data_IF_520409974661
#
_entry.id   IF_520409974661
#
_cell.length_a   1.000
_cell.length_b   1.000
_cell.length_c   1.000
_cell.angle_alpha   90.00
_cell.angle_beta   90.00
_cell.angle_gamma   90.00
#
_symmetry.space_group_name_H-M   'P 1'
#
loop_
_entity.id
_entity.type
_entity.pdbx_description
1 polymer ?
#
# COMPACT_ATOMS: atom_id res chain seq x y z
N UNK A 1 -8.44 -0.06 -39.68
CA UNK A 1 -8.38 1.81 -39.58
C UNK A 1 -8.43 1.92 -37.54
N UNK A 2 -7.69 0.91 -36.66
CA UNK A 2 -8.37 1.31 -35.56
C UNK A 2 -7.39 1.68 -34.49
N UNK A 3 -6.15 2.37 -34.67
CA UNK A 3 -5.37 3.25 -33.92
C UNK A 3 -5.56 3.79 -33.37
N UNK A 4 -7.02 5.19 -33.86
CA UNK A 4 -7.20 6.34 -33.20
C UNK A 4 -8.02 5.80 -31.46
N UNK A 5 -8.85 5.09 -31.97
CA UNK A 5 -9.79 5.15 -30.94
C UNK A 5 -9.00 4.00 -29.75
N UNK A 6 -8.15 3.04 -29.96
CA UNK A 6 -6.96 2.41 -29.03
C UNK A 6 -6.16 3.45 -28.36
N UNK A 7 -5.70 4.35 -29.09
CA UNK A 7 -4.98 5.76 -27.91
C UNK A 7 -5.59 6.60 -27.78
N UNK A 8 -6.69 6.87 -27.89
CA UNK A 8 -7.82 7.39 -26.89
C UNK A 8 -8.28 7.09 -25.84
N UNK A 9 -8.53 5.34 -26.13
CA UNK A 9 -9.02 4.55 -24.25
C UNK A 9 -7.69 4.62 -23.43
N UNK A 10 -6.08 4.41 -24.43
CA UNK A 10 -5.05 4.84 -23.66
C UNK A 10 -4.71 5.87 -22.81
N UNK A 11 -5.10 6.68 -23.53
CA UNK A 11 -5.11 8.41 -22.70
C UNK A 11 -5.62 8.72 -21.82
N UNK A 12 -7.32 8.11 -21.46
CA UNK A 12 -8.27 8.10 -20.83
C UNK A 12 -7.50 7.26 -19.46
N UNK A 13 -7.08 6.11 -19.84
CA UNK A 13 -6.40 4.88 -18.69
C UNK A 13 -5.37 5.66 -17.75
N UNK A 14 -4.91 6.16 -18.61
CA UNK A 14 -2.90 7.35 -17.98
C UNK A 14 -3.88 8.37 -17.60
N UNK A 15 -4.62 9.01 -17.93
CA UNK A 15 -5.36 10.35 -16.97
C UNK A 15 -5.77 9.51 -15.85
N UNK A 16 -6.37 8.28 -15.48
CA UNK A 16 -7.08 7.33 -14.22
C UNK A 16 -6.24 7.13 -13.47
N UNK A 17 -4.39 6.75 -14.28
CA UNK A 17 -3.48 6.41 -13.51
C UNK A 17 -3.47 7.35 -12.57
N UNK A 18 -3.06 9.12 -13.13
CA UNK A 18 -2.23 9.94 -12.75
C UNK A 18 -3.28 10.58 -11.45
N UNK A 19 -4.53 10.43 -11.52
CA UNK A 19 -5.53 10.96 -10.86
C UNK A 19 -5.75 10.24 -9.71
N UNK A 20 -5.40 8.64 -9.58
CA UNK A 20 -5.01 7.86 -8.68
C UNK A 20 -3.87 8.20 -7.74
N UNK A 21 -2.78 8.67 -8.47
CA UNK A 21 -1.51 8.84 -7.77
C UNK A 21 -1.66 10.43 -7.51
N UNK A 22 -2.28 10.97 -7.70
CA UNK A 22 -2.77 12.67 -6.87
C UNK A 22 -3.58 12.51 -5.73
N UNK A 23 -4.30 11.20 -5.75
CA UNK A 23 -5.21 11.22 -4.71
C UNK A 23 -4.13 10.10 -3.69
N UNK A 24 -3.63 9.15 -3.79
CA UNK A 24 -2.86 8.74 -3.41
C UNK A 24 -1.42 9.78 -2.30
N UNK A 25 -1.22 10.75 -3.12
CA UNK A 25 0.07 11.85 -2.50
C UNK A 25 -0.63 12.12 -1.65
N UNK A 26 -1.93 13.09 -1.58
CA UNK A 26 -2.95 13.81 -0.88
C UNK A 26 -3.52 12.97 0.39
N UNK A 27 -3.36 11.77 -0.32
CA UNK A 27 -3.79 11.04 1.05
C UNK A 27 -2.96 10.17 2.08
N UNK A 28 -1.74 10.50 1.60
CA UNK A 28 -0.10 10.62 2.15
C UNK A 28 -0.11 11.77 3.15
N UNK A 29 -0.30 12.94 2.29
CA UNK A 29 0.15 14.16 3.02
C UNK A 29 -0.85 14.24 4.09
N UNK A 30 -2.17 13.71 3.98
CA UNK A 30 -3.09 14.19 5.25
C UNK A 30 -3.11 12.87 6.06
N UNK A 31 -2.36 11.60 6.22
CA UNK A 31 -2.57 10.79 6.90
C UNK A 31 -1.03 12.06 7.59
N UNK A 32 0.02 12.22 7.36
CA UNK A 32 1.08 13.24 8.18
C UNK A 32 1.04 13.58 9.13
N UNK A 33 -0.15 14.98 8.84
CA UNK A 33 -0.78 16.06 9.17
C UNK A 33 -1.68 15.37 10.26
N UNK A 34 -2.85 14.54 10.24
CA UNK A 34 -3.62 14.15 10.89
C UNK A 34 -2.88 12.76 11.80
N UNK A 35 -1.73 12.30 11.51
CA UNK A 35 -0.91 11.36 12.25
C UNK A 35 -2.19 9.97 12.56
N UNK A 36 -2.17 9.11 13.19
CA UNK A 36 -2.72 7.73 13.13
C UNK A 36 -4.15 7.85 13.61
N UNK A 37 -4.77 9.10 13.44
CA UNK A 37 -6.43 9.68 13.59
C UNK A 37 -7.03 8.84 12.62
N UNK A 38 -6.31 9.41 11.44
CA UNK A 38 -7.19 9.20 9.88
C UNK A 38 -6.99 7.64 9.65
N UNK A 39 -8.77 7.55 9.45
CA UNK A 39 -8.77 5.75 9.05
C UNK A 39 -8.44 5.22 10.16
N UNK A 40 -9.02 5.92 11.72
CA UNK A 40 -9.29 4.76 12.56
C UNK A 40 -10.75 4.22 12.94
N UNK A 41 -10.89 3.07 12.78
CA UNK A 41 -11.98 2.59 12.85
C UNK A 41 -12.01 1.82 14.64
N UNK A 42 -13.06 1.68 15.14
CA UNK A 42 -13.33 0.64 16.56
C UNK A 42 -13.09 -0.36 15.86
N UNK A 43 -12.31 -2.11 16.37
CA UNK A 43 -12.68 -3.30 16.14
C UNK A 43 -13.96 -3.44 16.71
N UNK A 44 -14.40 -3.54 17.69
CA UNK A 44 -15.96 -3.42 18.33
C UNK A 44 -16.40 -2.60 18.42
N UNK A 45 -17.16 -1.94 17.55
CA UNK A 45 -18.34 -0.69 17.78
C UNK A 45 -19.50 -0.94 18.29
N UNK A 46 -19.99 -2.08 18.92
CA UNK A 46 -20.89 -2.20 19.69
C UNK A 46 -20.71 -2.33 21.10
N UNK A 47 -19.31 -2.13 21.47
CA UNK A 47 -18.48 -1.78 22.96
C UNK A 47 -17.70 -0.51 22.80
N UNK A 48 -18.24 0.25 22.27
CA UNK A 48 -17.22 1.96 21.89
C UNK A 48 -16.65 2.09 23.36
N UNK A 49 -16.61 1.87 24.73
CA UNK A 49 -16.24 2.00 25.74
C UNK A 49 -15.28 0.82 26.37
N UNK A 50 -15.42 -0.23 25.50
CA UNK A 50 -14.95 -1.82 26.42
C UNK A 50 -13.70 -1.22 26.38
N UNK A 51 -12.56 -1.66 27.30
CA UNK A 51 -11.44 -1.55 27.30
C UNK A 51 -10.80 -3.35 26.35
N UNK A 52 -10.11 -3.18 25.61
CA UNK A 52 -9.67 -4.26 25.07
C UNK A 52 -8.60 -4.81 25.94
N UNK A 53 -8.09 -6.07 26.22
CA UNK A 53 -7.41 -6.92 26.45
C UNK A 53 -6.02 -6.11 26.34
N UNK A 54 -5.27 -6.28 27.75
CA UNK A 54 -3.85 -6.57 27.82
C UNK A 54 -3.07 -7.25 26.54
N UNK A 55 -2.53 -5.93 25.82
CA UNK A 55 -1.49 -6.37 24.38
C UNK A 55 -2.85 -6.09 22.90
N UNK A 56 -4.15 -5.86 23.05
CA UNK A 56 -5.14 -5.97 21.80
C UNK A 56 -5.21 -4.54 21.71
N UNK A 57 -5.52 -4.49 20.19
CA UNK A 57 -5.49 -2.73 19.58
C UNK A 57 -7.10 -2.06 19.94
N UNK A 58 -6.89 -1.11 20.40
CA UNK A 58 -8.32 -0.20 20.37
C UNK A 58 -9.21 0.15 19.15
N UNK A 59 -8.11 0.58 17.99
CA UNK A 59 -8.18 0.75 16.52
C UNK A 59 -7.94 0.00 15.71
N UNK A 60 -8.48 0.25 13.95
CA UNK A 60 -7.57 -0.20 13.11
C UNK A 60 -7.56 0.34 12.33
N UNK A 61 -6.66 0.27 11.66
CA UNK A 61 -6.34 0.97 10.62
C UNK A 61 -6.85 0.17 8.80
N UNK A 62 -7.12 -0.75 9.24
CA UNK A 62 -7.56 -1.22 7.96
C UNK A 62 -8.34 -0.86 6.67
N UNK A 63 -9.29 -0.27 6.61
CA UNK A 63 -10.23 0.42 5.83
C UNK A 63 -9.16 0.98 5.23
N UNK A 64 -8.40 2.69 5.87
CA UNK A 64 -7.81 3.01 5.27
C UNK A 64 -6.29 2.33 4.40
N UNK A 65 -5.92 1.42 4.47
CA UNK A 65 -5.17 0.27 4.20
C UNK A 65 -5.21 0.29 3.45
N UNK A 66 -6.79 -0.88 2.95
CA UNK A 66 -7.34 -1.68 2.14
C UNK A 66 -7.40 -0.19 0.70
N UNK A 67 -8.17 0.71 1.24
CA UNK A 67 -8.51 2.34 0.02
C UNK A 67 -7.00 2.64 -0.50
N UNK A 68 -5.83 2.73 0.24
CA UNK A 68 -4.15 2.70 -0.28
C UNK A 68 -4.00 1.84 -1.27
N UNK A 69 -4.14 0.62 -1.01
CA UNK A 69 -3.63 -0.56 -1.46
C UNK A 69 -4.72 -0.39 -3.23
N UNK A 70 -5.74 0.11 -2.73
CA UNK A 70 -6.39 -0.15 -4.28
C UNK A 70 -6.36 1.08 -4.86
N UNK A 71 -5.98 2.28 -4.21
CA UNK A 71 -5.40 3.77 -5.43
C UNK A 71 -4.13 3.13 -5.96
N UNK A 72 -2.97 2.14 -4.97
CA UNK A 72 -1.73 2.00 -5.70
C UNK A 72 -1.91 1.17 -6.50
N UNK A 73 -2.81 0.12 -6.67
CA UNK A 73 -2.78 -1.01 -7.90
C UNK A 73 -3.46 -0.04 -9.25
N UNK A 74 -4.59 0.91 -9.16
CA UNK A 74 -4.59 1.95 -10.06
C UNK A 74 -3.84 2.87 -10.44
N UNK A 75 -2.72 3.45 -9.62
CA UNK A 75 -1.53 4.56 -10.54
C UNK A 75 -0.65 3.68 -11.00
N UNK A 76 -0.31 2.49 -10.23
CA UNK A 76 0.71 1.66 -10.98
C UNK A 76 0.81 0.00 -10.75
N UNK A 77 -0.32 0.02 -11.83
CA UNK A 77 -1.06 -1.45 -12.54
C UNK A 77 0.46 -2.37 -12.81
N UNK A 78 1.59 -1.78 -13.59
CA UNK A 78 2.69 -2.14 -13.74
C UNK A 78 3.29 -3.43 -12.24
N UNK A 79 2.98 -2.37 -11.54
CA UNK A 79 3.99 -2.76 -10.06
C UNK A 79 3.46 -4.18 -9.40
N UNK A 80 2.02 -3.88 -9.70
CA UNK A 80 0.95 -5.14 -9.02
C UNK A 80 0.80 -6.78 -9.74
N UNK A 81 1.54 -6.55 -11.13
CA UNK A 81 1.68 -8.10 -11.80
C UNK A 81 2.06 -9.16 -11.22
N UNK A 82 1.57 -10.21 -11.90
CA UNK A 82 2.23 -11.27 -10.97
C UNK A 82 3.76 -11.21 -10.72
N UNK A 83 4.60 -11.05 -12.32
CA UNK A 83 6.20 -10.95 -12.83
C UNK A 83 6.88 -10.13 -11.34
N UNK A 84 6.31 -8.97 -11.69
CA UNK A 84 6.54 -7.42 -10.54
C UNK A 84 6.70 -8.10 -9.01
N UNK A 85 5.25 -8.96 -9.14
CA UNK A 85 5.33 -9.41 -7.42
C UNK A 85 6.49 -10.80 -7.01
N UNK A 86 6.65 -11.78 -8.17
CA UNK A 86 7.70 -12.47 -7.79
C UNK A 86 8.90 -11.58 -7.98
N UNK A 87 9.10 -10.98 -8.56
CA UNK A 87 10.95 -9.96 -8.59
C UNK A 87 11.17 -9.56 -7.40
N UNK A 88 9.87 -8.69 -6.91
CA UNK A 88 10.08 -7.72 -5.43
C UNK A 88 10.35 -9.08 -4.38
N UNK A 89 9.31 -9.75 -3.96
CA UNK A 89 9.73 -10.87 -3.23
C UNK A 89 11.15 -11.37 -3.68
N UNK A 90 11.76 -12.48 -4.18
CA UNK A 90 13.15 -12.67 -4.98
C UNK A 90 14.37 -11.26 -4.16
N UNK A 91 13.89 -10.19 -4.57
CA UNK A 91 14.53 -8.99 -4.19
C UNK A 91 14.41 -9.01 -2.26
N UNK A 92 13.79 -9.10 -1.81
CA UNK A 92 13.83 -9.18 -0.63
C UNK A 92 14.37 -10.42 -0.07
N UNK A 93 13.67 -11.33 -0.92
CA UNK A 93 14.34 -12.41 -0.02
C UNK A 93 16.12 -12.80 0.22
N UNK A 94 16.64 -11.84 -0.70
CA UNK A 94 18.29 -12.18 -1.38
C UNK A 94 18.54 -10.66 -0.29
N UNK A 95 18.09 -10.07 -0.05
CA UNK A 95 18.45 -8.86 0.94
C UNK A 95 18.63 -9.09 2.31
N UNK A 96 17.76 -10.12 2.64
CA UNK A 96 17.26 -11.29 4.06
C UNK A 96 18.67 -11.89 4.10
N UNK A 97 18.64 -12.48 2.81
CA UNK A 97 19.94 -13.50 3.18
C UNK A 97 21.49 -12.66 3.14
N UNK A 98 21.78 -11.53 2.30
CA UNK A 98 23.03 -11.07 2.61
C UNK A 98 22.88 -10.48 3.84
N UNK A 99 22.40 -9.67 4.38
CA UNK A 99 22.03 -8.95 5.87
C UNK A 99 22.48 -10.36 6.63
N UNK A 100 21.73 -11.64 6.43
CA UNK A 100 22.37 -12.55 7.47
C UNK A 100 23.63 -13.17 7.64
N UNK A 101 24.08 -13.19 6.17
CA UNK A 101 25.34 -13.79 5.69
C UNK A 101 26.35 -12.48 6.51
N UNK A 102 26.17 -11.16 6.05
CA UNK A 102 26.97 -10.14 6.66
C UNK A 102 26.93 -9.97 7.98
N UNK A 103 25.88 -10.62 9.31
CA UNK A 103 25.75 -10.56 10.46
C UNK A 103 26.40 -12.09 10.85
N UNK A 104 26.66 -13.19 10.31
CA UNK A 104 27.49 -13.99 10.16
C UNK A 104 28.96 -14.00 10.11
N UNK A 105 29.16 -13.51 9.23
CA UNK A 105 30.62 -12.98 8.39
C UNK A 105 31.47 -11.95 9.14
N UNK A 106 30.52 -11.10 9.47
CA UNK A 106 31.45 -10.12 10.42
C UNK A 106 31.80 -10.40 11.92
N UNK A 107 31.48 -11.97 12.24
CA UNK A 107 31.91 -12.49 13.70
C UNK A 107 32.96 -13.27 13.18
N UNK A 108 34.18 -12.56 13.08
CA UNK A 108 35.91 -13.24 12.89
C UNK A 108 36.74 -11.80 13.90
#
# INVERSE_FOLDING_TARGET
MAMPDRLIARAATIEGERDAERRLSQLRDLSLAAGLKLGQQLIDPKNPSGRPGPGEAYHTLKPFNEQVELLEQIARPWEHTREARIARREAEEARRFDRIASALGGKS
#
